data_IF_025464749734
#
_entry.id   IF_025464749734
#
_cell.length_a   1.000
_cell.length_b   1.000
_cell.length_c   1.000
_cell.angle_alpha   90.00
_cell.angle_beta   90.00
_cell.angle_gamma   90.00
#
_symmetry.space_group_name_H-M   'P 1'
#
loop_
_entity.id
_entity.type
_entity.pdbx_description
1 polymer ?
2 non-polymer ?
3 non-polymer ?
4 non-polymer ?
5 water ?
#
# COMPACT_ATOMS: atom_id res chain seq x y z
N UNK A 12 17.52 23.77 12.18
CA UNK A 12 18.00 23.26 13.49
C UNK A 12 18.22 21.75 13.37
N UNK A 13 19.13 21.26 14.21
CA UNK A 13 19.37 19.83 14.35
C UNK A 13 18.67 19.36 15.63
N UNK A 14 17.68 18.46 15.47
CA UNK A 14 16.92 17.94 16.61
C UNK A 14 17.32 16.51 16.92
N UNK A 15 17.12 16.14 18.18
CA UNK A 15 17.27 14.76 18.61
C UNK A 15 15.91 14.11 18.80
N UNK A 16 14.93 14.91 19.23
CA UNK A 16 13.54 14.48 19.40
C UNK A 16 12.64 15.29 18.45
N UNK A 17 11.66 14.63 17.85
CA UNK A 17 10.67 15.32 17.04
C UNK A 17 9.36 14.54 17.16
N UNK A 18 8.39 15.10 17.88
CA UNK A 18 7.21 14.33 18.23
C UNK A 18 7.64 13.06 18.96
N UNK A 19 7.23 11.90 18.42
CA UNK A 19 7.48 10.61 19.01
C UNK A 19 8.75 9.96 18.45
N UNK A 20 9.48 10.67 17.59
CA UNK A 20 10.70 10.15 16.98
C UNK A 20 11.90 10.58 17.81
N UNK A 21 12.91 9.70 17.87
CA UNK A 21 14.14 9.92 18.63
C UNK A 21 15.30 9.44 17.78
N UNK A 22 16.31 10.29 17.60
CA UNK A 22 17.54 9.89 16.95
C UNK A 22 18.08 8.64 17.64
N UNK A 23 18.53 7.68 16.81
CA UNK A 23 19.08 6.39 17.19
C UNK A 23 18.03 5.27 17.10
N UNK A 24 16.75 5.63 16.95
CA UNK A 24 15.69 4.62 16.83
C UNK A 24 15.85 3.84 15.53
N UNK A 25 15.42 2.58 15.57
CA UNK A 25 15.27 1.76 14.38
C UNK A 25 14.07 2.29 13.61
N UNK A 26 14.18 2.26 12.27
CA UNK A 26 13.18 2.87 11.41
C UNK A 26 13.21 2.13 10.08
N UNK A 27 12.12 2.24 9.31
CA UNK A 27 12.10 1.84 7.91
C UNK A 27 12.22 3.10 7.07
N UNK A 28 13.01 3.02 6.00
CA UNK A 28 13.15 4.12 5.06
C UNK A 28 12.90 3.66 3.64
N UNK A 29 12.36 4.57 2.82
CA UNK A 29 12.04 4.29 1.44
C UNK A 29 13.29 4.54 0.58
N UNK A 30 13.69 3.54 -0.20
CA UNK A 30 14.79 3.69 -1.15
C UNK A 30 14.25 4.11 -2.52
N UNK A 31 15.19 4.51 -3.38
CA UNK A 31 14.90 4.95 -4.74
C UNK A 31 14.21 3.83 -5.54
N UNK A 32 14.42 2.58 -5.13
CA UNK A 32 13.79 1.42 -5.75
C UNK A 32 12.29 1.36 -5.45
N UNK A 33 11.84 2.15 -4.46
CA UNK A 33 10.45 2.19 -4.00
C UNK A 33 10.19 1.09 -2.96
N UNK A 34 11.20 0.27 -2.67
CA UNK A 34 11.13 -0.69 -1.56
C UNK A 34 11.67 -0.03 -0.29
N UNK A 35 11.22 -0.55 0.85
CA UNK A 35 11.56 -0.01 2.16
C UNK A 35 12.44 -1.00 2.92
N UNK A 36 13.33 -0.45 3.74
CA UNK A 36 14.44 -1.20 4.33
C UNK A 36 14.70 -0.67 5.72
N UNK A 37 15.13 -1.58 6.61
CA UNK A 37 15.46 -1.24 7.97
C UNK A 37 16.71 -0.37 8.00
N UNK A 38 16.70 0.60 8.92
CA UNK A 38 17.88 1.40 9.20
C UNK A 38 17.73 2.08 10.56
N UNK A 39 18.58 3.09 10.78
CA UNK A 39 18.59 3.83 12.03
C UNK A 39 18.39 5.31 11.69
N UNK A 40 17.59 6.01 12.49
CA UNK A 40 17.44 7.44 12.34
C UNK A 40 18.66 8.10 12.97
N UNK A 41 19.48 8.80 12.16
CA UNK A 41 20.74 9.35 12.67
C UNK A 41 20.68 10.88 12.82
N UNK A 42 19.72 11.55 12.18
CA UNK A 42 19.58 12.99 12.33
C UNK A 42 18.17 13.43 11.97
N UNK A 43 17.77 14.55 12.58
CA UNK A 43 16.52 15.25 12.27
C UNK A 43 16.89 16.71 12.01
N UNK A 44 16.55 17.20 10.81
CA UNK A 44 16.92 18.55 10.39
C UNK A 44 15.64 19.35 10.14
N UNK A 45 15.59 20.58 10.65
CA UNK A 45 14.49 21.46 10.35
C UNK A 45 15.00 22.64 9.51
N UNK A 46 14.18 23.04 8.54
CA UNK A 46 14.35 24.30 7.82
C UNK A 46 13.00 25.00 7.88
N UNK A 47 12.86 25.97 8.80
CA UNK A 47 11.58 26.58 9.08
C UNK A 47 10.57 25.52 9.52
N UNK A 48 9.37 25.44 8.88
CA UNK A 48 8.41 24.38 9.20
C UNK A 48 8.74 23.01 8.60
N UNK A 49 9.71 22.97 7.68
CA UNK A 49 10.11 21.74 7.02
C UNK A 49 10.95 20.85 7.94
N UNK A 50 10.81 19.53 7.75
CA UNK A 50 11.51 18.54 8.54
C UNK A 50 12.03 17.44 7.61
N UNK A 51 13.29 17.05 7.82
CA UNK A 51 13.91 15.97 7.09
C UNK A 51 14.55 15.02 8.09
N UNK A 52 14.66 13.75 7.70
CA UNK A 52 15.06 12.65 8.56
C UNK A 52 16.17 11.89 7.85
N UNK A 53 17.36 11.88 8.46
CA UNK A 53 18.52 11.21 7.89
C UNK A 53 18.55 9.77 8.42
N UNK A 54 18.57 8.81 7.49
CA UNK A 54 18.53 7.40 7.83
C UNK A 54 19.83 6.75 7.34
N UNK A 55 20.44 5.94 8.21
CA UNK A 55 21.54 5.09 7.82
C UNK A 55 20.97 3.68 7.69
N UNK A 56 20.93 3.18 6.45
CA UNK A 56 20.40 1.84 6.21
C UNK A 56 21.40 0.81 6.70
N UNK A 57 20.90 -0.42 6.89
CA UNK A 57 21.72 -1.50 7.43
C UNK A 57 22.91 -1.81 6.51
N UNK A 58 22.86 -1.39 5.24
CA UNK A 58 23.97 -1.56 4.32
C UNK A 58 24.95 -0.38 4.41
N UNK A 59 24.74 0.50 5.40
CA UNK A 59 25.62 1.62 5.72
C UNK A 59 25.36 2.82 4.81
N UNK A 60 24.54 2.66 3.76
CA UNK A 60 24.12 3.80 2.93
C UNK A 60 23.21 4.74 3.69
N UNK A 61 23.27 6.04 3.36
CA UNK A 61 22.54 7.08 4.07
C UNK A 61 21.66 7.85 3.09
N UNK A 62 20.46 8.25 3.53
CA UNK A 62 19.62 9.15 2.75
C UNK A 62 18.84 10.08 3.66
N UNK A 63 18.58 11.27 3.13
CA UNK A 63 17.81 12.30 3.82
C UNK A 63 16.39 12.25 3.28
N UNK A 64 15.44 11.88 4.16
CA UNK A 64 14.08 11.54 3.73
C UNK A 64 13.07 12.50 4.32
N UNK A 65 11.98 12.76 3.57
CA UNK A 65 10.78 13.40 4.11
C UNK A 65 10.11 12.43 5.08
N UNK A 66 9.29 12.97 5.98
CA UNK A 66 8.69 12.18 7.05
C UNK A 66 7.66 11.17 6.55
N UNK A 67 7.14 11.35 5.34
CA UNK A 67 6.23 10.38 4.72
C UNK A 67 7.02 9.24 4.04
N UNK A 68 8.36 9.30 4.09
CA UNK A 68 9.23 8.30 3.48
C UNK A 68 10.01 7.53 4.54
N UNK A 69 9.54 7.61 5.80
CA UNK A 69 10.01 6.77 6.89
C UNK A 69 8.78 6.16 7.54
N UNK A 70 8.96 4.99 8.16
CA UNK A 70 7.90 4.28 8.86
C UNK A 70 8.47 3.68 10.14
N UNK A 71 7.63 3.52 11.15
CA UNK A 71 8.04 2.93 12.41
C UNK A 71 8.34 1.45 12.22
N UNK A 72 9.30 0.94 13.00
CA UNK A 72 9.62 -0.49 13.00
C UNK A 72 8.80 -1.18 14.09
N UNK A 73 7.48 -0.98 14.04
CA UNK A 73 6.56 -1.72 14.87
C UNK A 73 5.24 -1.76 14.12
N UNK A 74 4.32 -2.61 14.58
CA UNK A 74 3.06 -2.79 13.91
C UNK A 74 2.04 -1.87 14.55
N UNK A 75 1.15 -1.23 13.75
CA UNK A 75 0.21 -0.27 14.30
C UNK A 75 -0.82 -1.02 15.12
N UNK A 76 -1.31 -0.45 16.25
CA UNK A 76 -2.50 -0.97 16.90
C UNK A 76 -3.67 -0.90 15.94
N UNK A 77 -4.57 -1.88 16.01
CA UNK A 77 -5.73 -1.95 15.14
C UNK A 77 -6.56 -0.67 15.19
N UNK A 78 -6.68 -0.07 16.38
CA UNK A 78 -7.53 1.10 16.55
C UNK A 78 -6.86 2.36 15.99
N UNK A 79 -5.65 2.23 15.43
CA UNK A 79 -4.96 3.37 14.83
C UNK A 79 -4.90 3.21 13.31
N UNK A 80 -5.56 2.17 12.78
CA UNK A 80 -5.64 1.95 11.34
C UNK A 80 -7.08 2.19 10.87
N UNK A 81 -7.20 3.05 9.86
CA UNK A 81 -8.46 3.44 9.28
C UNK A 81 -8.36 3.23 7.79
N UNK A 82 -9.52 3.19 7.11
CA UNK A 82 -9.51 3.38 5.67
C UNK A 82 -8.79 4.69 5.36
N UNK A 83 -7.79 4.61 4.48
CA UNK A 83 -7.00 5.78 4.12
C UNK A 83 -5.68 5.89 4.87
N UNK A 84 -5.42 5.04 5.87
CA UNK A 84 -4.15 5.06 6.57
C UNK A 84 -3.01 4.74 5.60
N UNK A 85 -1.91 5.47 5.77
CA UNK A 85 -0.70 5.32 4.97
C UNK A 85 0.23 4.33 5.69
N UNK A 86 0.54 3.22 4.99
CA UNK A 86 1.29 2.12 5.60
C UNK A 86 2.36 1.62 4.65
N UNK A 87 3.34 0.94 5.24
CA UNK A 87 4.21 0.02 4.52
C UNK A 87 3.73 -1.38 4.84
N UNK A 88 3.63 -2.25 3.83
CA UNK A 88 3.14 -3.59 4.05
C UNK A 88 4.08 -4.60 3.42
N UNK A 89 4.12 -5.80 4.01
CA UNK A 89 4.87 -6.92 3.45
C UNK A 89 4.15 -7.45 2.21
N UNK A 90 4.92 -7.63 1.13
CA UNK A 90 4.45 -8.31 -0.07
C UNK A 90 5.43 -9.43 -0.36
N UNK A 91 4.93 -10.67 -0.39
CA UNK A 91 5.76 -11.82 -0.66
C UNK A 91 5.55 -12.16 -2.14
N UNK A 92 6.60 -11.91 -2.96
CA UNK A 92 6.57 -12.28 -4.37
C UNK A 92 7.46 -13.53 -4.51
N UNK A 93 6.83 -14.71 -4.61
CA UNK A 93 7.56 -15.97 -4.55
C UNK A 93 7.99 -16.30 -3.11
N UNK A 94 9.31 -16.38 -2.88
CA UNK A 94 9.87 -16.56 -1.54
C UNK A 94 10.63 -15.30 -1.15
N UNK A 95 10.53 -14.24 -1.97
CA UNK A 95 11.14 -12.95 -1.70
C UNK A 95 10.13 -12.08 -0.95
N UNK A 96 10.57 -11.40 0.11
CA UNK A 96 9.69 -10.49 0.82
C UNK A 96 10.13 -9.06 0.57
N UNK A 97 9.20 -8.22 0.12
CA UNK A 97 9.42 -6.79 -0.03
C UNK A 97 8.53 -6.01 0.94
N UNK A 98 9.01 -4.85 1.34
CA UNK A 98 8.20 -3.88 2.07
C UNK A 98 7.86 -2.76 1.10
N UNK A 99 6.56 -2.46 0.92
CA UNK A 99 6.13 -1.51 -0.09
C UNK A 99 4.99 -0.67 0.48
N UNK A 100 4.92 0.60 0.05
CA UNK A 100 3.94 1.54 0.57
C UNK A 100 2.56 1.29 -0.04
N UNK A 101 1.53 1.59 0.77
CA UNK A 101 0.16 1.49 0.32
C UNK A 101 -0.78 2.25 1.24
N UNK A 102 -2.06 1.98 1.03
CA UNK A 102 -3.18 2.61 1.70
C UNK A 102 -4.08 1.49 2.22
N UNK A 103 -4.53 1.62 3.46
CA UNK A 103 -5.52 0.70 4.00
C UNK A 103 -6.87 0.96 3.32
N UNK A 104 -7.42 -0.09 2.70
CA UNK A 104 -8.68 -0.02 1.98
C UNK A 104 -9.84 -0.66 2.77
N UNK A 105 -9.50 -1.51 3.72
CA UNK A 105 -10.50 -2.26 4.49
C UNK A 105 -9.81 -2.67 5.78
N UNK A 106 -10.57 -2.59 6.88
CA UNK A 106 -10.12 -3.03 8.18
C UNK A 106 -10.78 -4.38 8.51
N UNK A 107 -10.26 -5.13 9.49
CA UNK A 107 -10.78 -6.47 9.79
C UNK A 107 -12.27 -6.54 10.02
N UNK A 108 -12.90 -7.53 9.37
CA UNK A 108 -14.30 -7.84 9.59
C UNK A 108 -14.52 -9.31 9.31
N UNK A 109 -15.75 -9.78 9.55
CA UNK A 109 -16.08 -11.18 9.37
C UNK A 109 -15.84 -11.58 7.92
N UNK A 110 -16.32 -10.75 6.98
CA UNK A 110 -16.29 -11.06 5.56
C UNK A 110 -14.88 -11.16 4.99
N UNK A 111 -13.89 -10.46 5.59
CA UNK A 111 -12.52 -10.52 5.10
C UNK A 111 -11.63 -11.37 6.00
N UNK A 112 -12.25 -12.15 6.90
CA UNK A 112 -11.54 -13.05 7.80
C UNK A 112 -10.52 -12.28 8.64
N UNK A 113 -10.94 -11.09 9.10
CA UNK A 113 -10.21 -10.27 10.05
C UNK A 113 -8.84 -9.88 9.50
N UNK A 114 -8.80 -9.39 8.26
CA UNK A 114 -7.58 -8.92 7.65
C UNK A 114 -7.72 -7.47 7.20
N UNK A 115 -6.59 -6.85 6.86
CA UNK A 115 -6.54 -5.52 6.29
C UNK A 115 -6.35 -5.64 4.78
N UNK A 116 -7.16 -4.93 4.01
CA UNK A 116 -6.95 -4.85 2.58
C UNK A 116 -6.02 -3.67 2.32
N UNK A 117 -4.94 -3.94 1.56
CA UNK A 117 -3.98 -2.91 1.19
C UNK A 117 -4.03 -2.69 -0.31
N UNK A 118 -4.14 -1.42 -0.68
CA UNK A 118 -3.91 -0.99 -2.06
C UNK A 118 -2.52 -0.40 -2.12
N UNK A 119 -1.59 -1.12 -2.76
CA UNK A 119 -0.20 -0.70 -2.88
C UNK A 119 -0.07 0.42 -3.91
N UNK A 120 1.00 1.19 -3.77
CA UNK A 120 1.21 2.37 -4.61
C UNK A 120 1.38 2.00 -6.09
N UNK A 121 1.69 0.72 -6.36
CA UNK A 121 1.94 0.27 -7.73
C UNK A 121 0.70 -0.40 -8.35
N UNK A 122 -0.45 -0.33 -7.66
CA UNK A 122 -1.71 -0.80 -8.23
C UNK A 122 -2.10 -2.21 -7.77
N UNK A 123 -1.19 -2.93 -7.09
CA UNK A 123 -1.50 -4.27 -6.59
C UNK A 123 -2.30 -4.18 -5.30
N UNK A 124 -3.08 -5.22 -5.01
CA UNK A 124 -3.91 -5.30 -3.83
C UNK A 124 -3.68 -6.63 -3.12
N UNK A 125 -3.71 -6.60 -1.78
CA UNK A 125 -3.53 -7.81 -1.00
C UNK A 125 -4.21 -7.67 0.36
N UNK A 126 -4.71 -8.80 0.88
CA UNK A 126 -5.09 -8.88 2.29
C UNK A 126 -3.86 -9.25 3.10
N UNK A 127 -3.66 -8.54 4.23
CA UNK A 127 -2.54 -8.79 5.13
C UNK A 127 -3.06 -8.79 6.57
N UNK A 128 -2.21 -9.25 7.49
CA UNK A 128 -2.46 -9.18 8.93
C UNK A 128 -1.77 -7.96 9.51
N UNK A 129 -2.14 -7.63 10.76
CA UNK A 129 -1.54 -6.51 11.49
C UNK A 129 -0.01 -6.64 11.55
N UNK A 130 0.48 -7.88 11.63
CA UNK A 130 1.91 -8.15 11.79
C UNK A 130 2.68 -7.91 10.49
N UNK A 131 1.96 -7.57 9.40
CA UNK A 131 2.59 -7.33 8.11
C UNK A 131 2.56 -5.84 7.75
N UNK A 132 2.20 -4.99 8.73
CA UNK A 132 2.03 -3.55 8.52
C UNK A 132 2.95 -2.74 9.40
N UNK A 133 3.35 -1.58 8.87
CA UNK A 133 4.12 -0.59 9.60
C UNK A 133 3.50 0.77 9.29
N UNK A 134 3.30 1.65 10.29
CA UNK A 134 2.71 2.97 10.03
C UNK A 134 3.76 3.92 9.49
N UNK A 135 3.42 4.70 8.45
CA UNK A 135 4.31 5.76 7.98
C UNK A 135 4.32 6.87 9.04
N UNK A 136 5.50 7.43 9.31
CA UNK A 136 5.68 8.28 10.48
C UNK A 136 4.94 9.62 10.36
N UNK A 137 5.07 10.28 9.21
CA UNK A 137 4.51 11.61 9.02
C UNK A 137 3.77 11.64 7.70
N UNK A 138 2.59 10.98 7.63
CA UNK A 138 1.81 10.94 6.39
C UNK A 138 1.26 12.32 6.07
N UNK A 139 0.94 12.54 4.80
CA UNK A 139 0.27 13.76 4.39
C UNK A 139 -1.17 13.72 4.89
N UNK A 140 -1.74 14.91 5.16
CA UNK A 140 -3.08 15.01 5.71
C UNK A 140 -4.06 14.30 4.79
N UNK A 141 -4.00 14.62 3.49
CA UNK A 141 -4.58 13.78 2.46
C UNK A 141 -3.54 12.74 2.08
N UNK A 142 -3.72 11.52 2.62
CA UNK A 142 -2.67 10.51 2.66
C UNK A 142 -2.24 10.08 1.25
N UNK A 143 -3.16 10.20 0.28
CA UNK A 143 -2.94 9.79 -1.10
C UNK A 143 -2.06 10.76 -1.89
N UNK A 144 -1.75 11.93 -1.32
CA UNK A 144 -1.15 12.98 -2.12
C UNK A 144 0.32 12.73 -2.45
N UNK A 145 0.94 11.71 -1.84
CA UNK A 145 2.31 11.33 -2.15
C UNK A 145 2.37 10.02 -2.96
N UNK A 146 1.23 9.60 -3.52
CA UNK A 146 1.22 8.51 -4.48
C UNK A 146 1.64 9.06 -5.83
N UNK A 147 2.76 8.55 -6.36
CA UNK A 147 3.40 9.11 -7.54
C UNK A 147 2.58 8.87 -8.81
N UNK A 148 2.00 7.67 -8.94
CA UNK A 148 1.18 7.33 -10.10
C UNK A 148 -0.16 8.07 -10.00
N UNK A 149 -0.43 8.97 -10.95
CA UNK A 149 -1.59 9.86 -10.85
C UNK A 149 -2.88 9.03 -10.92
N UNK A 150 -2.89 8.00 -11.77
CA UNK A 150 -4.06 7.15 -11.91
C UNK A 150 -4.40 6.50 -10.58
N UNK A 151 -3.37 5.96 -9.92
CA UNK A 151 -3.55 5.32 -8.62
C UNK A 151 -3.96 6.34 -7.58
N UNK A 152 -3.27 7.49 -7.56
CA UNK A 152 -3.58 8.57 -6.64
C UNK A 152 -5.06 8.96 -6.73
N UNK A 153 -5.55 9.20 -7.96
CA UNK A 153 -6.92 9.64 -8.15
C UNK A 153 -7.91 8.57 -7.70
N UNK A 154 -7.59 7.30 -7.99
CA UNK A 154 -8.43 6.19 -7.59
C UNK A 154 -8.54 6.16 -6.06
N UNK A 155 -7.41 6.32 -5.37
CA UNK A 155 -7.38 6.25 -3.92
C UNK A 155 -8.21 7.40 -3.33
N UNK A 156 -8.01 8.62 -3.84
CA UNK A 156 -8.76 9.77 -3.35
C UNK A 156 -10.25 9.47 -3.44
N UNK A 157 -10.69 8.99 -4.62
CA UNK A 157 -12.10 8.72 -4.83
C UNK A 157 -12.56 7.64 -3.86
N UNK A 158 -11.77 6.56 -3.73
CA UNK A 158 -12.14 5.44 -2.91
C UNK A 158 -12.30 5.86 -1.45
N UNK A 159 -11.29 6.55 -0.92
CA UNK A 159 -11.24 6.89 0.49
C UNK A 159 -12.34 7.89 0.83
N UNK A 160 -12.60 8.86 -0.06
CA UNK A 160 -13.57 9.91 0.24
C UNK A 160 -15.01 9.45 -0.06
N UNK A 161 -15.20 8.37 -0.81
CA UNK A 161 -16.54 7.86 -1.07
C UNK A 161 -16.90 6.74 -0.08
N UNK A 162 -15.87 6.12 0.51
CA UNK A 162 -16.08 5.02 1.45
C UNK A 162 -17.11 5.43 2.50
N UNK A 163 -18.07 4.58 2.92
CA UNK A 163 -18.18 3.17 2.53
C UNK A 163 -18.94 2.78 1.25
N UNK A 164 -19.26 3.76 0.41
CA UNK A 164 -19.90 3.49 -0.87
C UNK A 164 -18.84 2.98 -1.85
N UNK A 165 -18.91 1.70 -2.18
CA UNK A 165 -17.86 1.02 -2.93
C UNK A 165 -18.49 0.18 -4.03
N UNK A 166 -18.59 0.71 -5.26
CA UNK A 166 -19.08 -0.09 -6.39
C UNK A 166 -18.12 -1.25 -6.62
N UNK A 167 -18.68 -2.46 -6.70
CA UNK A 167 -17.91 -3.66 -6.99
C UNK A 167 -18.70 -4.56 -7.90
N UNK A 168 -18.00 -5.44 -8.60
CA UNK A 168 -18.68 -6.40 -9.44
C UNK A 168 -18.86 -7.71 -8.68
N UNK A 169 -19.93 -8.42 -9.03
CA UNK A 169 -20.25 -9.69 -8.43
C UNK A 169 -19.87 -10.80 -9.42
N UNK A 170 -18.88 -11.60 -9.02
CA UNK A 170 -18.34 -12.66 -9.85
C UNK A 170 -18.26 -13.96 -9.04
N UNK A 171 -18.17 -15.09 -9.74
CA UNK A 171 -17.93 -16.38 -9.12
C UNK A 171 -16.95 -17.15 -9.99
N UNK A 172 -16.34 -18.16 -9.36
CA UNK A 172 -15.39 -19.07 -9.97
C UNK A 172 -15.97 -19.62 -11.28
N UNK A 173 -15.13 -19.60 -12.32
CA UNK A 173 -15.43 -20.20 -13.61
C UNK A 173 -15.89 -19.17 -14.65
N UNK A 174 -16.29 -17.97 -14.21
CA UNK A 174 -16.79 -16.97 -15.15
C UNK A 174 -15.64 -16.48 -16.02
N UNK A 175 -15.96 -16.21 -17.29
CA UNK A 175 -15.01 -15.76 -18.29
C UNK A 175 -15.27 -14.28 -18.56
N UNK A 176 -14.21 -13.47 -18.42
CA UNK A 176 -14.27 -12.04 -18.61
C UNK A 176 -12.94 -11.61 -19.23
N UNK A 177 -12.89 -10.38 -19.73
CA UNK A 177 -11.63 -9.77 -20.07
C UNK A 177 -11.11 -8.98 -18.88
N UNK A 178 -9.79 -9.03 -18.70
CA UNK A 178 -9.10 -8.29 -17.65
C UNK A 178 -7.96 -7.50 -18.29
N UNK A 179 -7.80 -6.24 -17.86
CA UNK A 179 -6.76 -5.37 -18.38
C UNK A 179 -5.41 -5.71 -17.75
N UNK A 180 -4.36 -5.61 -18.56
CA UNK A 180 -2.99 -5.67 -18.09
C UNK A 180 -2.10 -4.88 -19.04
N UNK A 181 -1.37 -3.90 -18.48
CA UNK A 181 -0.49 -3.03 -19.25
C UNK A 181 -1.18 -2.50 -20.51
N UNK A 182 -2.43 -2.06 -20.37
CA UNK A 182 -3.10 -1.26 -21.37
C UNK A 182 -3.80 -2.06 -22.47
N UNK A 183 -3.81 -3.39 -22.38
CA UNK A 183 -4.63 -4.19 -23.28
C UNK A 183 -5.51 -5.15 -22.48
N UNK A 184 -6.55 -5.64 -23.16
CA UNK A 184 -7.51 -6.58 -22.60
C UNK A 184 -7.09 -8.00 -22.92
N UNK A 185 -7.24 -8.89 -21.92
CA UNK A 185 -6.82 -10.27 -21.99
C UNK A 185 -7.98 -11.18 -21.62
N UNK A 186 -8.14 -12.28 -22.37
CA UNK A 186 -9.10 -13.30 -21.97
C UNK A 186 -8.65 -13.88 -20.63
N UNK A 187 -9.62 -14.02 -19.73
CA UNK A 187 -9.32 -14.41 -18.36
C UNK A 187 -10.49 -15.19 -17.76
N UNK A 188 -10.21 -15.84 -16.63
CA UNK A 188 -11.17 -16.65 -15.92
C UNK A 188 -11.10 -16.32 -14.43
N UNK A 189 -12.27 -16.24 -13.81
CA UNK A 189 -12.34 -16.05 -12.37
C UNK A 189 -12.03 -17.39 -11.70
N UNK A 190 -11.00 -17.40 -10.84
CA UNK A 190 -10.58 -18.64 -10.20
C UNK A 190 -11.17 -18.75 -8.80
N UNK A 191 -11.26 -17.62 -8.09
CA UNK A 191 -11.56 -17.62 -6.66
C UNK A 191 -12.01 -16.22 -6.26
N UNK A 192 -12.95 -16.15 -5.31
CA UNK A 192 -13.33 -14.89 -4.69
C UNK A 192 -12.92 -14.94 -3.23
N UNK A 193 -12.31 -13.86 -2.74
CA UNK A 193 -11.94 -13.73 -1.34
C UNK A 193 -12.26 -12.31 -0.89
N UNK A 194 -13.40 -12.15 -0.19
CA UNK A 194 -13.84 -10.84 0.24
C UNK A 194 -13.99 -9.90 -0.95
N UNK A 195 -13.20 -8.80 -0.91
CA UNK A 195 -13.27 -7.73 -1.89
C UNK A 195 -12.31 -7.98 -3.07
N UNK A 196 -11.66 -9.15 -3.09
CA UNK A 196 -10.72 -9.49 -4.14
C UNK A 196 -11.23 -10.68 -4.95
N UNK A 197 -10.82 -10.71 -6.21
CA UNK A 197 -11.03 -11.85 -7.08
C UNK A 197 -9.67 -12.26 -7.65
N UNK A 198 -9.42 -13.58 -7.70
CA UNK A 198 -8.21 -14.11 -8.31
C UNK A 198 -8.55 -14.42 -9.76
N UNK A 199 -7.88 -13.71 -10.68
CA UNK A 199 -8.09 -13.82 -12.11
C UNK A 199 -6.92 -14.59 -12.72
N UNK A 200 -7.25 -15.56 -13.57
CA UNK A 200 -6.28 -16.33 -14.34
C UNK A 200 -6.28 -15.76 -15.76
N UNK A 201 -5.13 -15.26 -16.18
CA UNK A 201 -4.95 -14.82 -17.56
C UNK A 201 -4.68 -16.06 -18.40
N UNK A 202 -5.53 -16.30 -19.41
CA UNK A 202 -5.51 -17.57 -20.12
C UNK A 202 -4.30 -17.69 -21.04
N UNK A 203 -3.76 -16.57 -21.54
CA UNK A 203 -2.67 -16.61 -22.51
C UNK A 203 -1.41 -17.23 -21.89
N UNK A 204 -1.12 -16.89 -20.63
CA UNK A 204 0.15 -17.27 -20.03
C UNK A 204 -0.06 -18.02 -18.71
N UNK A 205 -1.33 -18.21 -18.31
CA UNK A 205 -1.71 -18.92 -17.10
C UNK A 205 -1.09 -18.30 -15.84
N UNK A 206 -0.87 -16.98 -15.84
CA UNK A 206 -0.48 -16.30 -14.61
C UNK A 206 -1.73 -15.66 -14.02
N UNK A 207 -1.77 -15.60 -12.69
CA UNK A 207 -2.95 -15.14 -11.98
C UNK A 207 -2.62 -13.92 -11.13
N UNK A 208 -3.69 -13.23 -10.71
CA UNK A 208 -3.57 -11.99 -9.96
C UNK A 208 -4.80 -11.81 -9.09
N UNK A 209 -4.59 -11.39 -7.85
CA UNK A 209 -5.68 -10.89 -7.03
C UNK A 209 -5.95 -9.43 -7.39
N UNK A 210 -7.21 -9.17 -7.77
CA UNK A 210 -7.65 -7.87 -8.22
C UNK A 210 -8.85 -7.42 -7.40
N UNK A 211 -8.85 -6.14 -7.03
CA UNK A 211 -9.96 -5.54 -6.32
C UNK A 211 -11.22 -5.60 -7.17
N UNK A 212 -12.35 -6.01 -6.56
CA UNK A 212 -13.59 -6.20 -7.31
C UNK A 212 -14.21 -4.89 -7.77
N UNK A 213 -13.69 -3.75 -7.32
CA UNK A 213 -14.13 -2.46 -7.85
C UNK A 213 -13.19 -1.88 -8.89
N UNK A 214 -12.19 -2.66 -9.32
CA UNK A 214 -11.24 -2.20 -10.33
C UNK A 214 -11.87 -2.18 -11.73
N UNK A 215 -11.66 -1.08 -12.48
CA UNK A 215 -12.07 -1.02 -13.88
C UNK A 215 -11.17 -1.88 -14.78
N UNK A 216 -10.16 -2.55 -14.22
CA UNK A 216 -9.42 -3.56 -14.96
C UNK A 216 -10.27 -4.79 -15.22
N UNK A 217 -11.38 -4.95 -14.49
CA UNK A 217 -12.29 -6.07 -14.71
C UNK A 217 -13.37 -5.62 -15.70
N UNK A 218 -13.58 -6.38 -16.77
CA UNK A 218 -14.56 -6.03 -17.80
C UNK A 218 -15.89 -5.57 -17.20
N UNK A 219 -16.56 -6.33 -16.29
CA UNK A 219 -17.88 -5.91 -15.83
C UNK A 219 -17.89 -4.56 -15.14
N UNK A 220 -16.79 -4.23 -14.46
CA UNK A 220 -16.68 -2.96 -13.78
C UNK A 220 -16.43 -1.86 -14.81
N UNK A 221 -15.52 -2.12 -15.76
CA UNK A 221 -15.27 -1.20 -16.85
C UNK A 221 -16.57 -0.84 -17.59
N UNK A 222 -17.40 -1.86 -17.84
CA UNK A 222 -18.60 -1.71 -18.65
C UNK A 222 -19.79 -1.18 -17.85
N UNK A 223 -19.71 -1.14 -16.51
CA UNK A 223 -20.86 -0.83 -15.67
C UNK A 223 -21.40 0.58 -16.00
#
# INVERSE_FOLDING_TARGET
MHHHHHHSSGRENLYFQGDLIVSMRILGKKRTKTWHKGTLIAIQTVGPGKKYKVKFDNKGKSLLSGNHIAYDYHPPADKLYVGSRVVAKYKDGNQVWLYAGIVAETPNVKNKLRFLIFFDDGYASYVTQSELYPICRPLKKTWEDIEDISCRDFIEEYVTAYPNRPMVLLKSGQLIKTEWEGTWWKSRVEEVDGSLVRILFLDDKRCEWIYRGSTRLEPMFSMKT
#
